data_IF_584081345328
#
_entry.id   IF_584081345328
#
_cell.length_a   1.000
_cell.length_b   1.000
_cell.length_c   1.000
_cell.angle_alpha   90.00
_cell.angle_beta   90.00
_cell.angle_gamma   90.00
#
_symmetry.space_group_name_H-M   'P 1'
#
loop_
_entity.id
_entity.type
_entity.pdbx_description
1 polymer ?
#
# COMPACT_ATOMS: atom_id res chain seq x y z
N UNK A 1 -12.32 -13.66 35.59
CA UNK A 1 -13.15 -12.56 34.90
C UNK A 1 -11.42 -11.61 34.53
N UNK A 2 -11.29 -11.69 33.28
CA UNK A 2 -10.14 -10.33 33.09
C UNK A 2 -11.30 -9.42 32.55
N UNK A 3 -10.56 -8.28 33.25
CA UNK A 3 -11.37 -7.16 33.60
C UNK A 3 -10.88 -6.49 31.80
N UNK A 4 -12.64 -6.48 30.94
CA UNK A 4 -12.51 -6.39 29.65
C UNK A 4 -12.12 -4.79 29.82
N UNK A 5 -11.28 -3.87 28.93
CA UNK A 5 -11.33 -2.43 29.31
C UNK A 5 -12.83 -1.48 29.11
N UNK A 6 -13.98 -2.44 28.39
CA UNK A 6 -14.70 -1.96 28.91
C UNK A 6 -15.20 -0.62 29.73
N UNK A 7 -14.79 -0.89 31.09
CA UNK A 7 -15.48 0.12 32.24
C UNK A 7 -14.75 1.25 31.96
N UNK A 8 -13.65 1.83 31.11
CA UNK A 8 -12.75 2.92 30.57
C UNK A 8 -12.76 3.53 29.88
N UNK A 9 -13.30 4.25 29.33
CA UNK A 9 -12.89 4.86 28.49
C UNK A 9 -14.44 5.83 27.65
N UNK A 10 -14.55 5.94 26.06
CA UNK A 10 -15.48 6.66 25.82
C UNK A 10 -15.72 5.47 24.54
N UNK A 11 -16.55 4.86 24.39
CA UNK A 11 -17.14 4.28 23.56
C UNK A 11 -16.83 3.93 22.16
N UNK A 12 -16.87 5.05 21.41
CA UNK A 12 -15.99 5.65 20.12
C UNK A 12 -16.23 4.89 18.99
N UNK A 13 -17.82 4.12 18.76
CA UNK A 13 -18.17 3.26 17.61
C UNK A 13 -17.50 3.46 16.63
N UNK A 14 -17.62 3.40 15.46
CA UNK A 14 -16.72 3.47 14.18
C UNK A 14 -17.41 4.67 13.22
N UNK A 15 -19.29 4.94 13.57
CA UNK A 15 -19.71 6.16 13.60
C UNK A 15 -19.17 7.54 13.97
N UNK A 16 -18.77 7.28 15.19
CA UNK A 16 -18.08 8.80 15.84
C UNK A 16 -16.73 9.06 15.70
N UNK A 17 -16.79 10.53 15.85
CA UNK A 17 -15.46 11.09 16.07
C UNK A 17 -14.62 11.18 15.06
N UNK A 18 -13.64 11.75 14.67
CA UNK A 18 -12.81 12.02 13.40
C UNK A 18 -12.22 10.56 12.88
N UNK A 19 -12.28 10.64 11.45
CA UNK A 19 -11.94 9.36 10.88
C UNK A 19 -10.39 9.69 10.43
N UNK A 20 -9.76 9.41 11.60
CA UNK A 20 -7.95 9.33 11.23
C UNK A 20 -8.09 7.69 10.94
N UNK A 21 -6.73 7.01 10.29
CA UNK A 21 -6.49 5.99 10.06
C UNK A 21 -6.78 4.75 11.53
N UNK A 22 -7.85 3.73 11.15
CA UNK A 22 -7.97 2.76 12.56
C UNK A 22 -8.38 3.95 13.80
N UNK A 23 -8.60 5.09 13.93
CA UNK A 23 -8.83 5.90 14.88
C UNK A 23 -7.75 6.96 15.69
N UNK A 24 -6.57 6.45 15.33
CA UNK A 24 -5.08 6.72 15.44
C UNK A 24 -5.05 8.47 15.85
N UNK A 25 -4.08 8.94 16.89
CA UNK A 25 -3.88 9.95 16.92
C UNK A 25 -3.34 10.83 15.89
N UNK A 26 -3.98 12.11 15.41
CA UNK A 26 -3.41 12.96 14.81
C UNK A 26 -2.28 13.96 15.05
N UNK A 27 -1.55 14.13 13.96
CA UNK A 27 -0.22 14.61 14.24
C UNK A 27 0.33 15.70 13.40
N UNK A 28 -0.10 16.57 13.51
CA UNK A 28 0.24 17.89 12.57
C UNK A 28 1.53 18.08 11.85
N UNK A 29 2.07 17.94 13.48
CA UNK A 29 3.46 18.39 13.23
C UNK A 29 4.57 17.03 12.64
N UNK A 30 5.13 17.06 11.57
CA UNK A 30 5.67 16.26 11.41
C UNK A 30 7.24 15.95 11.92
N UNK A 31 7.41 17.22 12.70
CA UNK A 31 8.61 17.12 13.25
C UNK A 31 8.79 16.35 14.51
N UNK A 32 7.69 15.97 15.01
CA UNK A 32 7.03 15.28 16.14
C UNK A 32 6.83 13.48 16.06
N UNK A 33 7.05 13.33 15.25
CA UNK A 33 6.72 12.06 14.85
C UNK A 33 7.65 10.95 15.77
N UNK A 34 6.80 10.23 16.79
CA UNK A 34 7.65 9.54 17.50
C UNK A 34 6.35 8.32 17.97
N UNK A 35 6.54 7.18 16.83
CA UNK A 35 5.82 6.32 16.93
C UNK A 35 6.58 5.18 15.72
N UNK A 36 5.68 4.17 15.83
CA UNK A 36 6.58 2.89 15.02
C UNK A 36 5.79 3.07 14.10
N UNK A 37 4.46 3.36 13.42
CA UNK A 37 4.05 3.22 12.41
C UNK A 37 3.11 4.76 11.61
N UNK A 38 3.62 5.41 10.79
CA UNK A 38 2.93 6.86 10.82
C UNK A 38 2.00 6.66 9.16
N UNK A 39 0.78 7.03 9.32
CA UNK A 39 0.22 7.00 8.04
C UNK A 39 0.27 8.22 7.26
N UNK A 40 0.22 8.39 6.34
CA UNK A 40 0.48 9.81 5.40
C UNK A 40 -0.76 9.24 4.27
N UNK A 41 -1.67 10.30 3.52
CA UNK A 41 -2.56 10.21 2.65
C UNK A 41 -1.59 11.29 1.13
N UNK A 42 -2.33 10.23 0.30
CA UNK A 42 -1.46 11.62 -0.71
C UNK A 42 -2.39 11.52 -2.28
N UNK A 43 -3.45 12.46 -1.48
CA UNK A 43 -4.97 12.42 -2.41
C UNK A 43 -4.80 12.66 -3.95
N UNK A 44 -3.80 12.41 -4.69
CA UNK A 44 -3.25 12.71 -6.04
C UNK A 44 -4.45 11.53 -7.16
N UNK A 45 -5.04 12.39 -7.97
CA UNK A 45 -5.01 11.23 -8.91
C UNK A 45 -4.76 12.10 -10.47
N UNK A 46 -4.23 12.95 -11.02
CA UNK A 46 -4.02 13.76 -11.94
C UNK A 46 -3.36 12.85 -13.10
N UNK A 47 -2.57 11.92 -12.66
CA UNK A 47 -1.69 10.65 -13.63
C UNK A 47 -2.91 9.90 -14.31
N UNK A 48 -4.23 10.00 -13.87
CA UNK A 48 -5.05 8.72 -14.32
C UNK A 48 -5.19 8.98 -16.01
N UNK A 49 -5.45 7.41 -16.33
CA UNK A 49 -5.98 7.78 -17.89
C UNK A 49 -7.03 7.38 -18.40
N UNK A 50 -8.30 6.71 -17.23
CA UNK A 50 -9.08 6.33 -16.96
C UNK A 50 -10.51 7.56 -16.17
N UNK A 51 -10.97 6.31 -15.32
CA UNK A 51 -11.80 6.98 -14.38
C UNK A 51 -10.73 7.79 -13.13
N UNK A 52 -11.19 9.44 -13.18
CA UNK A 52 -10.45 9.70 -11.50
C UNK A 52 -11.57 9.27 -10.85
N UNK A 53 -11.11 9.88 -9.56
CA UNK A 53 -11.35 9.40 -7.84
C UNK A 53 -10.61 9.18 -6.85
N UNK A 54 -9.40 8.60 -7.35
CA UNK A 54 -8.39 7.80 -6.52
C UNK A 54 -8.36 8.98 -5.57
N UNK A 55 -8.63 10.69 -5.64
CA UNK A 55 -8.00 11.37 -5.24
C UNK A 55 -8.91 11.22 -3.45
N UNK A 56 -10.22 10.82 -3.87
CA UNK A 56 -10.74 10.77 -2.37
C UNK A 56 -10.43 8.92 -1.48
N UNK A 57 -9.47 8.04 -2.30
CA UNK A 57 -9.30 7.20 -1.22
C UNK A 57 -8.29 7.31 -0.22
N UNK A 58 -7.66 7.96 0.31
CA UNK A 58 -7.40 7.86 1.43
C UNK A 58 -8.31 8.84 2.58
N UNK A 59 -9.20 9.51 2.20
CA UNK A 59 -10.78 9.85 3.54
C UNK A 59 -11.31 8.45 3.50
N UNK A 60 -11.77 7.31 2.12
CA UNK A 60 -12.05 6.42 2.49
C UNK A 60 -12.04 5.30 3.29
N UNK A 61 -10.61 5.17 3.00
CA UNK A 61 -9.70 3.81 3.24
C UNK A 61 -9.77 4.57 5.08
N UNK A 62 -9.43 6.07 5.31
CA UNK A 62 -9.45 6.01 6.98
C UNK A 62 -10.85 6.23 7.61
N UNK A 63 -12.18 6.60 6.95
CA UNK A 63 -13.43 5.56 7.38
C UNK A 63 -13.70 4.69 7.39
N UNK A 64 -13.34 3.96 6.40
CA UNK A 64 -13.68 2.78 6.71
C UNK A 64 -12.47 1.54 7.75
N UNK A 65 -11.39 2.34 8.11
CA UNK A 65 -10.62 1.31 9.06
C UNK A 65 -11.22 2.10 10.33
N UNK A 66 -11.89 2.90 10.63
CA UNK A 66 -12.92 3.12 12.29
C UNK A 66 -13.07 1.81 12.44
N UNK A 67 -13.88 0.76 11.25
CA UNK A 67 -14.44 -0.83 11.75
C UNK A 67 -13.67 -1.22 12.34
N UNK A 68 -11.84 -0.90 12.05
CA UNK A 68 -11.39 -2.12 12.77
C UNK A 68 -10.46 -0.99 13.62
N UNK A 69 -10.95 -0.27 14.36
CA UNK A 69 -10.61 0.79 15.47
C UNK A 69 -10.69 -0.32 17.30
N UNK A 70 -9.81 -1.62 16.20
CA UNK A 70 -9.94 -2.16 17.77
C UNK A 70 -9.33 -1.63 19.20
N UNK A 71 -9.72 -1.73 20.29
CA UNK A 71 -9.37 -1.00 21.64
C UNK A 71 -8.03 -1.54 22.21
N UNK A 72 -7.78 -0.92 23.32
CA UNK A 72 -6.28 -1.26 23.57
C UNK A 72 -5.30 -2.13 23.74
N UNK A 73 -6.08 -3.21 23.58
CA UNK A 73 -5.88 -4.31 23.78
C UNK A 73 -5.28 -4.69 22.40
N UNK A 74 -5.18 -4.58 21.41
CA UNK A 74 -4.86 -5.13 20.49
C UNK A 74 -6.01 -5.50 19.40
N UNK A 75 -5.57 -6.75 18.18
CA UNK A 75 -6.67 -7.46 17.33
C UNK A 75 -5.84 -9.19 17.51
N UNK A 76 -6.94 -9.66 18.17
CA UNK A 76 -6.26 -11.37 18.34
C UNK A 76 -7.21 -12.24 16.95
N UNK A 77 -6.44 -12.95 16.68
CA UNK A 77 -6.64 -13.56 15.14
C UNK A 77 -6.76 -15.34 16.02
N UNK A 78 -7.81 -15.45 15.53
CA UNK A 78 -7.86 -17.60 15.91
C UNK A 78 -7.33 -18.08 14.87
N UNK A 79 -6.85 -17.18 13.65
CA UNK A 79 -6.17 -18.66 12.67
C UNK A 79 -4.75 -18.70 12.90
N UNK A 80 -4.42 -17.63 13.40
CA UNK A 80 -2.84 -17.65 13.48
C UNK A 80 -2.62 -17.97 15.62
N UNK A 81 -3.75 -17.24 16.09
CA UNK A 81 -3.51 -17.87 17.44
C UNK A 81 -2.52 -16.52 17.99
N UNK A 82 -2.74 -15.47 17.44
CA UNK A 82 -1.77 -14.16 17.89
C UNK A 82 -2.77 -12.69 17.96
N UNK A 83 -2.20 -12.21 19.50
CA UNK A 83 -2.93 -10.73 19.31
C UNK A 83 -1.90 -9.89 18.25
N UNK A 84 -2.41 -9.27 17.06
CA UNK A 84 -1.82 -8.26 16.73
C UNK A 84 -1.96 -7.08 17.00
N UNK A 85 -1.08 -5.87 16.25
CA UNK A 85 -1.11 -4.53 16.84
C UNK A 85 -1.10 -4.08 18.44
N UNK A 86 -1.04 -5.03 19.60
CA UNK A 86 -0.68 -4.73 20.65
C UNK A 86 0.95 -4.33 21.30
N UNK A 87 0.58 -3.05 21.76
CA UNK A 87 1.38 -2.18 22.37
C UNK A 87 2.43 -1.27 21.02
N UNK A 88 1.12 -1.33 19.64
CA UNK A 88 1.89 -0.53 18.61
C UNK A 88 1.34 1.00 18.56
N UNK A 89 2.50 1.97 18.16
CA UNK A 89 2.20 3.44 18.22
C UNK A 89 1.67 3.63 16.52
N UNK A 90 0.66 3.90 16.49
CA UNK A 90 0.51 4.74 15.04
C UNK A 90 0.00 5.73 15.23
N UNK A 91 0.29 6.63 14.12
CA UNK A 91 0.21 7.92 14.06
C UNK A 91 -0.40 8.24 12.88
N UNK A 92 -1.59 9.03 13.05
CA UNK A 92 -2.11 10.05 11.41
C UNK A 92 -1.37 11.49 11.29
N UNK A 93 -0.97 11.34 10.29
CA UNK A 93 -0.48 12.93 9.44
C UNK A 93 -1.50 13.45 9.01
N UNK A 94 -2.30 13.23 8.38
CA UNK A 94 -3.05 13.46 7.30
C UNK A 94 -2.39 13.53 5.44
N UNK A 95 -2.51 14.40 5.34
CA UNK A 95 -2.71 14.29 3.52
C UNK A 95 -0.91 15.06 3.33
N UNK A 96 -0.29 14.86 2.63
CA UNK A 96 0.39 15.62 1.71
C UNK A 96 -0.26 16.50 1.14
N UNK A 97 0.27 17.96 0.99
CA UNK A 97 -0.08 18.80 -0.21
C UNK A 97 -0.11 18.45 -1.59
N UNK A 98 -1.52 18.80 -2.16
CA UNK A 98 -1.70 18.38 -3.75
C UNK A 98 -1.72 20.15 -3.94
N UNK A 99 -0.91 19.99 -5.29
CA UNK A 99 -1.15 21.46 -5.62
C UNK A 99 -1.78 21.52 -7.61
N UNK A 100 -2.64 21.96 -7.33
CA UNK A 100 -3.62 21.72 -8.58
C UNK A 100 -3.32 21.66 -9.45
N UNK A 101 -3.08 21.08 -10.25
CA UNK A 101 -2.46 20.31 -11.32
C UNK A 101 -0.95 20.48 -11.84
N UNK A 102 -0.48 20.82 -10.53
CA UNK A 102 1.16 20.53 -10.73
C UNK A 102 1.43 19.26 -10.06
N UNK A 103 1.88 18.23 -11.15
CA UNK A 103 2.23 17.09 -10.39
C UNK A 103 3.60 17.04 -9.64
N UNK A 104 4.55 17.70 -9.94
CA UNK A 104 5.94 18.08 -10.14
C UNK A 104 5.88 18.16 -8.36
N UNK A 105 5.22 18.97 -8.30
CA UNK A 105 5.14 19.85 -6.70
C UNK A 105 4.24 19.12 -5.97
N UNK A 106 3.50 18.61 -6.40
CA UNK A 106 2.80 17.67 -5.30
C UNK A 106 3.19 16.39 -5.09
N UNK A 107 3.98 15.53 -6.12
CA UNK A 107 5.19 14.55 -5.84
C UNK A 107 6.09 14.94 -4.67
N UNK A 108 6.87 15.70 -5.04
CA UNK A 108 7.97 16.05 -4.06
C UNK A 108 7.15 16.56 -2.83
N UNK A 109 6.18 17.06 -2.40
CA UNK A 109 5.24 17.20 -1.20
C UNK A 109 4.93 15.98 -0.37
N UNK A 110 4.36 14.70 -1.33
CA UNK A 110 4.66 13.14 -0.67
C UNK A 110 5.76 12.82 -0.08
N UNK A 111 6.92 12.84 -1.51
CA UNK A 111 8.19 12.77 -1.02
C UNK A 111 8.71 13.39 0.09
N UNK A 112 8.38 14.57 0.90
CA UNK A 112 8.92 15.45 1.94
C UNK A 112 8.35 14.34 3.04
N UNK A 113 6.74 14.15 3.01
CA UNK A 113 5.96 13.60 4.13
C UNK A 113 6.79 12.00 4.17
N UNK A 114 7.09 11.43 3.05
CA UNK A 114 7.57 10.15 3.76
C UNK A 114 9.21 9.64 4.04
N UNK A 115 9.69 11.22 3.69
CA UNK A 115 10.94 11.67 4.33
C UNK A 115 11.33 11.94 5.50
N UNK A 116 9.67 12.27 5.99
CA UNK A 116 9.46 13.02 7.28
C UNK A 116 9.76 11.30 8.38
N UNK A 117 8.62 10.55 8.14
CA UNK A 117 8.23 9.24 8.34
C UNK A 117 10.32 8.41 8.84
N UNK A 118 10.15 8.30 7.31
CA UNK A 118 11.61 7.69 7.83
C UNK A 118 12.69 8.01 8.57
N UNK A 119 12.81 9.13 8.66
CA UNK A 119 13.79 9.98 9.43
C UNK A 119 13.58 9.89 11.05
N UNK A 120 12.35 9.89 11.27
CA UNK A 120 11.46 9.20 12.62
C UNK A 120 11.74 7.68 13.03
N UNK A 121 12.18 7.15 11.78
CA UNK A 121 12.62 5.84 12.14
C UNK A 121 10.96 4.81 12.42
N UNK A 122 10.11 5.07 11.68
CA UNK A 122 8.87 4.70 11.65
C UNK A 122 8.61 3.79 10.28
N UNK A 123 7.48 3.50 10.26
CA UNK A 123 7.47 2.50 8.86
C UNK A 123 5.84 3.76 8.61
N UNK A 124 6.83 3.97 7.38
CA UNK A 124 5.21 4.65 6.48
C UNK A 124 4.43 4.04 5.69
N UNK A 125 3.48 4.11 5.90
CA UNK A 125 2.11 3.75 5.05
C UNK A 125 1.11 4.77 4.49
N UNK A 126 1.52 4.90 2.98
CA UNK A 126 0.95 5.62 2.24
C UNK A 126 -0.65 5.39 1.86
N UNK A 127 -1.35 6.08 2.05
CA UNK A 127 -3.12 5.93 1.89
C UNK A 127 -2.73 6.43 -0.01
N UNK A 128 -3.35 6.09 -0.63
CA UNK A 128 -2.43 6.25 -2.06
C UNK A 128 -3.83 7.32 -2.56
N UNK A 129 -3.84 8.03 -3.84
CA UNK A 129 -4.29 8.48 -4.60
C UNK A 129 -3.83 7.02 -5.99
N UNK A 130 -4.05 7.71 -7.35
CA UNK A 130 -3.63 6.73 -8.47
C UNK A 130 -2.00 6.11 -8.10
N UNK A 131 -1.71 5.62 -8.93
CA UNK A 131 -0.73 4.52 -8.97
C UNK A 131 0.76 5.41 -9.08
N UNK A 132 0.91 6.56 -9.41
CA UNK A 132 1.77 7.80 -9.75
C UNK A 132 2.45 7.83 -8.86
N UNK A 133 1.75 7.96 -7.58
CA UNK A 133 2.46 8.50 -5.90
C UNK A 133 3.18 7.55 -5.33
N UNK A 134 3.65 5.98 -6.19
CA UNK A 134 4.67 5.46 -5.57
C UNK A 134 5.79 6.23 -6.05
N UNK A 135 6.00 6.24 -6.92
CA UNK A 135 7.25 7.32 -7.39
C UNK A 135 8.27 8.24 -6.25
N UNK A 136 7.65 9.78 -5.94
CA UNK A 136 7.70 10.15 -4.82
C UNK A 136 8.04 9.89 -3.83
N UNK A 137 7.07 8.11 -3.26
CA UNK A 137 7.14 7.49 -1.78
C UNK A 137 8.47 6.60 -2.03
N UNK A 138 9.05 5.94 -3.43
CA UNK A 138 10.54 5.19 -3.59
C UNK A 138 11.31 6.33 -3.85
N UNK A 139 11.01 7.76 -4.42
CA UNK A 139 12.40 8.39 -4.37
C UNK A 139 13.03 8.75 -2.94
N UNK A 140 11.76 8.85 -1.97
CA UNK A 140 12.14 9.56 -0.50
C UNK A 140 13.31 8.40 0.03
N UNK A 141 13.32 7.04 -0.21
CA UNK A 141 14.64 6.20 0.08
C UNK A 141 16.02 6.06 -0.68
N UNK A 142 15.97 7.58 -1.41
CA UNK A 142 17.48 7.77 -1.96
C UNK A 142 18.72 7.48 -1.22
N UNK A 143 18.50 7.83 0.26
CA UNK A 143 19.70 7.98 1.61
C UNK A 143 19.44 6.52 2.24
N UNK A 144 18.47 6.03 2.32
CA UNK A 144 18.31 4.59 3.30
C UNK A 144 19.21 3.45 2.23
N UNK A 145 19.19 2.19 3.35
CA UNK A 145 19.72 1.21 2.16
C UNK A 145 18.71 0.41 1.12
N UNK A 146 19.15 0.16 -0.31
CA UNK A 146 18.24 -0.73 -1.30
C UNK A 146 17.30 -1.29 -0.59
N UNK A 147 16.13 -1.12 -1.65
CA UNK A 147 15.11 -1.91 -1.63
C UNK A 147 14.83 -2.54 -2.68
N UNK A 148 13.81 -3.68 -2.29
CA UNK A 148 13.17 -5.09 -3.16
C UNK A 148 11.80 -4.17 -3.79
N UNK A 149 11.57 -3.64 -4.65
CA UNK A 149 9.87 -3.41 -4.43
C UNK A 149 9.30 -4.91 -5.23
N UNK A 150 7.95 -4.97 -4.31
CA UNK A 150 6.90 -6.39 -4.57
C UNK A 150 5.72 -5.34 -5.06
N UNK A 151 5.10 -5.82 -5.50
CA UNK A 151 4.13 -5.04 -6.49
C UNK A 151 2.40 -6.16 -6.52
N UNK A 152 1.78 -5.87 -5.72
CA UNK A 152 0.57 -6.36 -6.16
C UNK A 152 -0.45 -5.68 -7.23
N UNK A 153 -0.79 -6.02 -8.21
CA UNK A 153 -1.40 -5.67 -9.59
C UNK A 153 -1.91 -6.30 -10.85
N UNK A 154 -2.79 -5.60 -11.20
CA UNK A 154 -3.38 -6.00 -12.61
C UNK A 154 -2.28 -5.37 -13.63
N UNK A 155 -1.91 -4.72 -13.50
CA UNK A 155 -0.70 -3.86 -14.23
C UNK A 155 0.60 -3.77 -14.05
N UNK A 156 1.47 -3.58 -15.29
CA UNK A 156 3.09 -4.16 -15.23
C UNK A 156 3.94 -2.73 -14.75
N UNK A 157 2.60 -1.39 -15.23
CA UNK A 157 3.23 0.27 -14.40
C UNK A 157 4.81 0.72 -15.14
N UNK A 158 4.77 0.06 -16.28
CA UNK A 158 6.26 0.28 -16.63
C UNK A 158 6.46 0.90 -18.37
N UNK A 159 5.47 1.74 -18.19
CA UNK A 159 5.29 3.03 -19.53
C UNK A 159 6.65 3.83 -19.64
N UNK A 160 7.77 4.35 -20.04
CA UNK A 160 8.38 4.85 -20.37
C UNK A 160 7.92 6.58 -20.42
N UNK A 161 7.02 6.65 -21.11
CA UNK A 161 6.43 7.80 -21.63
C UNK A 161 5.16 7.54 -22.75
N UNK A 162 4.38 8.83 -22.15
CA UNK A 162 2.89 8.60 -22.89
C UNK A 162 2.83 10.11 -23.31
N UNK A 163 2.92 10.35 -24.80
CA UNK A 163 2.56 11.77 -25.24
C UNK A 163 3.61 12.77 -24.44
N UNK A 164 4.68 12.56 -23.99
CA UNK A 164 5.68 13.80 -23.38
C UNK A 164 4.97 13.40 -21.62
N UNK A 165 4.55 12.24 -21.12
CA UNK A 165 4.34 12.03 -19.67
C UNK A 165 4.98 11.28 -19.12
N UNK A 166 5.54 11.08 -18.43
CA UNK A 166 6.73 10.62 -17.43
C UNK A 166 6.22 9.81 -16.34
N UNK A 167 5.28 10.60 -15.47
CA UNK A 167 5.03 10.50 -14.03
C UNK A 167 3.71 10.50 -13.98
N UNK A 168 2.82 9.76 -15.19
CA UNK A 168 1.59 9.15 -14.96
C UNK A 168 1.67 7.60 -14.33
N UNK A 169 0.43 7.21 -14.11
CA UNK A 169 -0.09 6.33 -13.35
C UNK A 169 0.51 4.67 -13.93
N UNK A 170 0.58 4.97 -15.21
CA UNK A 170 1.08 3.53 -15.70
C UNK A 170 2.73 3.82 -16.28
N UNK A 171 3.54 4.25 -15.14
CA UNK A 171 4.76 5.00 -15.22
C UNK A 171 5.77 4.52 -14.12
N UNK A 172 5.33 4.33 -13.01
CA UNK A 172 5.89 4.45 -11.66
C UNK A 172 6.69 3.32 -11.02
N UNK A 173 6.57 2.34 -12.04
CA UNK A 173 7.72 0.65 -11.88
C UNK A 173 8.77 0.59 -13.15
N UNK A 174 8.52 1.73 -14.14
CA UNK A 174 9.67 2.14 -14.90
C UNK A 174 10.53 3.01 -13.99
N UNK A 175 9.98 4.00 -13.71
CA UNK A 175 10.81 5.48 -12.79
C UNK A 175 11.53 4.88 -11.52
N UNK A 176 10.77 3.83 -10.89
CA UNK A 176 11.44 2.68 -9.64
C UNK A 176 12.61 1.98 -10.31
N UNK A 177 12.44 1.37 -11.35
CA UNK A 177 13.80 0.75 -11.94
C UNK A 177 14.87 1.26 -12.20
N UNK A 178 15.28 2.69 -12.39
CA UNK A 178 15.51 3.59 -12.99
C UNK A 178 16.87 3.96 -12.12
N UNK A 179 15.97 3.63 -10.63
CA UNK A 179 17.15 3.99 -9.19
C UNK A 179 17.63 3.24 -8.71
N UNK A 180 19.48 3.91 -8.21
CA UNK A 180 20.34 2.70 -7.65
C UNK A 180 19.86 2.01 -6.54
N UNK A 181 18.59 2.78 -5.92
CA UNK A 181 18.57 2.25 -4.75
C UNK A 181 17.26 1.53 -4.55
N UNK A 182 17.08 1.18 -5.88
CA UNK A 182 16.07 -0.23 -5.95
C UNK A 182 16.66 -1.47 -6.80
N UNK A 183 17.19 -2.38 -6.14
CA UNK A 183 17.86 -3.70 -6.88
C UNK A 183 16.70 -4.86 -7.13
N UNK A 184 15.70 -4.49 -7.91
CA UNK A 184 14.98 -5.47 -8.49
C UNK A 184 13.15 -5.24 -8.02
N UNK A 185 12.34 -5.63 -8.70
CA UNK A 185 10.91 -5.68 -8.64
C UNK A 185 10.46 -6.94 -8.61
N UNK A 186 9.26 -7.55 -7.92
CA UNK A 186 9.30 -8.48 -8.27
C UNK A 186 7.36 -7.87 -8.58
N UNK A 187 6.53 -8.47 -9.59
CA UNK A 187 5.55 -7.71 -9.66
C UNK A 187 3.82 -9.28 -10.16
N UNK A 188 3.41 -8.82 -9.09
CA UNK A 188 2.16 -9.89 -8.81
C UNK A 188 0.89 -10.02 -9.48
N UNK A 189 0.34 -10.42 -10.28
CA UNK A 189 -0.65 -10.88 -10.26
C UNK A 189 -1.20 -9.83 -12.08
N UNK A 190 -0.56 -9.64 -12.57
CA UNK A 190 -0.49 -9.07 -13.98
C UNK A 190 -1.36 -9.99 -14.98
N UNK A 191 -2.19 -9.26 -15.55
CA UNK A 191 -2.55 -10.18 -16.66
C UNK A 191 -3.84 -8.88 -17.79
N UNK A 192 -4.50 -9.77 -18.43
CA UNK A 192 -5.26 -9.31 -19.57
C UNK A 192 -4.13 -8.16 -20.56
N UNK A 193 -4.74 -7.95 -21.61
CA UNK A 193 -4.12 -7.79 -22.94
C UNK A 193 -3.84 -5.71 -22.85
N UNK A 194 -2.92 -5.46 -23.00
CA UNK A 194 -2.34 -3.66 -22.43
C UNK A 194 -1.85 -2.96 -21.84
N UNK A 195 -1.54 -3.93 -20.69
CA UNK A 195 -1.16 -3.32 -19.25
C UNK A 195 0.23 -2.38 -20.26
N UNK A 196 1.20 -3.12 -21.26
CA UNK A 196 2.47 -2.03 -21.69
C UNK A 196 2.64 -3.16 -22.91
N UNK A 197 3.21 -2.53 -24.04
CA UNK A 197 3.60 -3.17 -25.30
C UNK A 197 4.86 -4.06 -24.54
N UNK A 198 5.00 -4.78 -25.73
CA UNK A 198 6.01 -6.43 -25.81
C UNK A 198 7.66 -5.64 -24.97
N UNK A 199 7.69 -4.59 -25.90
CA UNK A 199 9.28 -3.88 -25.36
C UNK A 199 8.97 -3.58 -24.18
N UNK A 200 8.11 -3.12 -23.27
CA UNK A 200 8.19 -2.34 -21.82
C UNK A 200 8.08 -4.23 -21.49
N UNK A 201 7.69 -4.87 -21.48
CA UNK A 201 7.87 -6.38 -20.58
C UNK A 201 8.98 -7.07 -20.80
N UNK A 202 10.07 -6.98 -22.24
CA UNK A 202 11.41 -6.75 -22.42
C UNK A 202 12.43 -5.94 -21.41
N UNK A 203 11.81 -4.83 -21.40
CA UNK A 203 12.54 -4.05 -20.79
C UNK A 203 12.95 -4.41 -18.95
N UNK A 204 11.23 -4.97 -18.78
CA UNK A 204 10.88 -4.68 -17.09
C UNK A 204 12.04 -5.81 -16.82
N UNK A 205 11.68 -7.03 -17.62
CA UNK A 205 12.90 -8.21 -17.12
C UNK A 205 14.05 -8.25 -17.76
N UNK A 206 14.57 -7.43 -18.53
CA UNK A 206 16.10 -7.00 -18.43
C UNK A 206 16.21 -6.08 -17.21
N UNK A 207 15.49 -5.55 -16.30
CA UNK A 207 16.10 -4.65 -15.23
C UNK A 207 15.79 -5.38 -13.94
N UNK A 208 15.95 -6.53 -14.51
CA UNK A 208 15.61 -7.79 -13.48
C UNK A 208 14.59 -7.77 -12.66
N UNK A 209 13.19 -7.26 -13.91
CA UNK A 209 11.77 -7.40 -13.15
C UNK A 209 11.51 -8.84 -13.07
N UNK A 210 10.72 -10.13 -11.86
CA UNK A 210 10.48 -10.79 -12.04
C UNK A 210 8.74 -10.79 -12.00
N UNK A 211 7.78 -11.57 -13.41
CA UNK A 211 6.41 -10.81 -13.20
C UNK A 211 5.69 -12.43 -13.30
N UNK A 212 4.59 -12.23 -12.73
CA UNK A 212 3.71 -13.10 -12.30
C UNK A 212 2.16 -12.86 -12.47
N UNK A 213 2.13 -13.95 -13.41
CA UNK A 213 0.01 -13.45 -12.99
C UNK A 213 -0.61 -14.42 -12.08
N UNK A 214 -2.19 -14.09 -11.82
CA UNK A 214 -2.71 -14.57 -11.08
C UNK A 214 -3.34 -16.22 -10.92
N UNK A 215 -3.15 -16.95 -12.67
CA UNK A 215 -2.89 -17.94 -12.59
C UNK A 215 -2.20 -18.66 -12.91
N UNK A 216 -0.47 -17.75 -12.72
CA UNK A 216 0.83 -18.86 -12.61
C UNK A 216 0.79 -18.78 -11.14
N UNK A 217 0.75 -17.80 -10.23
CA UNK A 217 0.63 -17.69 -8.63
C UNK A 217 -0.17 -18.97 -8.34
N UNK A 218 -1.49 -19.14 -8.67
CA UNK A 218 -2.39 -20.17 -8.13
C UNK A 218 -2.26 -21.23 -8.52
N UNK A 219 -1.50 -21.40 -9.80
CA UNK A 219 -0.46 -22.87 -10.28
C UNK A 219 0.91 -23.50 -9.22
N UNK A 220 1.04 -22.68 -9.16
CA UNK A 220 2.69 -22.51 -7.71
C UNK A 220 2.08 -22.62 -6.78
N UNK A 221 1.19 -21.83 -6.17
CA UNK A 221 0.89 -21.88 -4.74
C UNK A 221 1.74 -20.73 -4.08
N UNK A 222 1.69 -20.37 -3.10
CA UNK A 222 2.52 -19.26 -1.95
C UNK A 222 3.61 -19.03 -1.82
N UNK A 223 4.26 -20.31 -1.26
CA UNK A 223 5.42 -21.16 -0.85
C UNK A 223 6.52 -21.05 -2.34
N UNK A 224 5.89 -21.40 -3.30
CA UNK A 224 7.13 -21.48 -4.56
C UNK A 224 7.26 -20.08 -5.10
N UNK A 225 5.88 -18.92 -4.73
CA UNK A 225 5.87 -17.43 -5.08
C UNK A 225 7.18 -17.00 -4.14
N UNK A 226 6.66 -17.19 -2.53
CA UNK A 226 7.36 -16.38 -1.80
C UNK A 226 9.03 -16.72 -2.08
N UNK A 227 9.67 -18.15 -2.50
CA UNK A 227 10.85 -18.72 -3.22
C UNK A 227 11.24 -17.86 -4.25
N UNK A 228 10.83 -17.01 -5.07
CA UNK A 228 10.94 -16.24 -6.03
C UNK A 228 11.64 -15.15 -6.14
N UNK A 229 11.04 -14.62 -4.69
CA UNK A 229 10.96 -13.31 -4.09
C UNK A 229 12.54 -13.07 -2.85
N UNK A 230 13.50 -12.53 -3.46
CA UNK A 230 15.25 -12.62 -3.34
C UNK A 230 14.66 -12.71 -1.69
N UNK A 231 15.29 -13.44 -0.73
CA UNK A 231 15.07 -13.50 0.88
C UNK A 231 16.26 -12.28 1.38
N UNK A 232 16.16 -12.07 2.79
CA UNK A 232 16.73 -11.23 3.64
C UNK A 232 17.18 -9.42 2.82
N UNK A 233 15.98 -9.55 1.57
CA UNK A 233 15.66 -8.12 1.69
C UNK A 233 14.73 -7.25 2.33
N UNK A 234 15.01 -5.64 2.01
CA UNK A 234 13.93 -4.37 2.59
C UNK A 234 13.58 -4.92 1.41
N UNK A 235 12.14 -4.64 1.68
CA UNK A 235 10.79 -4.92 0.83
C UNK A 235 10.27 -3.65 0.57
N UNK A 236 9.98 -3.12 -0.09
CA UNK A 236 8.76 -1.94 -0.45
C UNK A 236 7.53 -3.03 -1.24
N UNK A 237 6.54 -2.76 -0.66
CA UNK A 237 5.10 -3.03 -0.76
C UNK A 237 4.39 -2.21 -1.66
N UNK A 238 4.05 -2.35 -2.94
CA UNK A 238 3.00 -1.37 -3.70
C UNK A 238 1.50 -2.34 -3.93
N UNK A 239 0.13 -1.64 -3.42
CA UNK A 239 -0.67 -2.35 -3.40
C UNK A 239 -1.73 -2.03 -4.43
N UNK A 240 -1.70 -1.78 -5.59
CA UNK A 240 -2.85 -1.73 -6.53
C UNK A 240 -3.92 -2.73 -6.00
N UNK A 241 -4.85 -1.64 -5.65
CA UNK A 241 -6.30 -2.29 -5.27
C UNK A 241 -6.85 -3.07 -6.72
N UNK A 242 -6.84 -2.99 -7.77
CA UNK A 242 -7.45 -3.41 -9.10
C UNK A 242 -6.55 -4.46 -9.28
N UNK A 243 -5.78 -5.03 -8.52
CA UNK A 243 -4.83 -6.25 -8.45
C UNK A 243 -6.11 -7.13 -7.96
N UNK A 244 -6.66 -6.44 -6.82
CA UNK A 244 -8.12 -7.48 -6.50
C UNK A 244 -8.96 -7.87 -7.51
N UNK A 245 -9.79 -8.98 -7.50
CA UNK A 245 -11.14 -9.22 -8.18
C UNK A 245 -12.09 -8.41 -8.42
N UNK A 246 -11.99 -7.58 -9.33
CA UNK A 246 -13.70 -6.47 -9.59
C UNK A 246 -14.53 -7.39 -8.61
N UNK A 247 -15.01 -8.48 -8.32
CA UNK A 247 -16.35 -8.95 -7.86
C UNK A 247 -16.00 -8.65 -6.29
N UNK A 248 -14.82 -8.53 -5.31
CA UNK A 248 -14.57 -7.99 -4.13
C UNK A 248 -14.10 -6.60 -4.18
N UNK A 249 -13.22 -6.05 -5.14
CA UNK A 249 -13.02 -4.47 -5.00
C UNK A 249 -12.83 -3.55 -6.36
N UNK A 250 -14.50 -3.48 -6.34
CA UNK A 250 -14.97 -3.22 -7.92
C UNK A 250 -14.12 -1.37 -8.06
N UNK A 251 -14.22 -0.76 -7.08
CA UNK A 251 -13.95 0.97 -6.68
C UNK A 251 -12.62 1.31 -6.89
N UNK A 252 -12.19 1.09 -8.20
CA UNK A 252 -10.84 1.55 -8.88
C UNK A 252 -11.25 1.81 -10.26
N UNK A 253 -9.85 2.89 -10.29
CA UNK A 253 -9.50 3.59 -11.82
C UNK A 253 -9.98 2.36 -12.79
N UNK A 254 -9.31 1.43 -13.19
CA UNK A 254 -9.18 0.16 -14.06
C UNK A 254 -9.44 -1.32 -13.48
N UNK A 255 -10.51 -1.52 -13.35
CA UNK A 255 -10.78 -2.96 -13.03
C UNK A 255 -10.60 -3.76 -13.60
N UNK A 256 -9.96 -5.05 -13.60
CA UNK A 256 -9.42 -6.38 -14.51
C UNK A 256 -9.54 -7.71 -13.35
N UNK A 257 -10.45 -8.13 -14.61
CA UNK A 257 -11.36 -9.72 -14.31
C UNK A 257 -10.02 -10.69 -13.73
N UNK A 258 -10.19 -11.48 -13.46
CA UNK A 258 -9.41 -12.41 -12.72
C UNK A 258 -8.32 -12.54 -12.06
N UNK A 259 -8.55 -11.66 -11.40
CA UNK A 259 -7.96 -10.69 -9.85
C UNK A 259 -7.45 -12.01 -8.99
N UNK A 260 -7.11 -11.46 -8.02
CA UNK A 260 -6.82 -11.78 -6.10
C UNK A 260 -8.14 -11.90 -5.50
N UNK A 261 -8.02 -13.01 -4.70
CA UNK A 261 -9.44 -12.69 -3.59
C UNK A 261 -7.97 -12.48 -2.54
N UNK A 262 -9.37 -12.33 -1.70
CA UNK A 262 -8.23 -11.40 -0.33
C UNK A 262 -7.35 -11.80 0.49
N UNK A 263 -7.39 -13.34 0.73
CA UNK A 263 -6.39 -14.20 1.38
C UNK A 263 -5.17 -14.73 0.42
N UNK A 264 -5.34 -14.89 -0.91
CA UNK A 264 -4.24 -14.59 -1.98
C UNK A 264 -3.25 -13.58 -1.30
N UNK A 265 -3.39 -12.39 -1.16
CA UNK A 265 -2.66 -11.17 -1.14
C UNK A 265 -2.09 -11.49 0.13
N UNK A 266 -2.95 -11.55 1.34
CA UNK A 266 -2.71 -11.91 2.80
C UNK A 266 -1.52 -12.99 2.90
N UNK A 267 -1.88 -13.80 2.52
CA UNK A 267 -0.62 -15.29 2.68
C UNK A 267 0.67 -14.59 2.31
N UNK A 268 0.73 -13.81 0.95
CA UNK A 268 2.36 -13.61 0.52
C UNK A 268 2.69 -12.44 0.64
N UNK A 269 1.88 -11.74 1.65
CA UNK A 269 2.31 -10.55 2.20
C UNK A 269 2.33 -11.14 4.19
N UNK A 270 2.45 -12.06 4.48
CA UNK A 270 2.97 -13.10 5.72
C UNK A 270 3.62 -13.50 5.59
N UNK A 271 3.93 -14.23 4.46
CA UNK A 271 5.55 -14.73 3.61
C UNK A 271 6.59 -14.33 3.91
N UNK A 272 5.90 -12.85 3.25
CA UNK A 272 6.82 -11.87 3.05
C UNK A 272 7.88 -11.34 4.12
N UNK A 273 6.73 -11.14 5.06
CA UNK A 273 7.24 -10.74 6.51
C UNK A 273 8.33 -11.42 7.13
N UNK A 274 8.02 -12.40 7.02
CA UNK A 274 8.91 -14.14 7.75
C UNK A 274 10.23 -13.57 7.06
N UNK A 275 10.24 -13.44 5.40
CA UNK A 275 11.50 -13.84 4.65
C UNK A 275 12.22 -12.63 4.47
N UNK A 276 12.14 -10.71 5.21
CA UNK A 276 13.16 -10.03 4.99
C UNK A 276 12.09 -9.47 6.02
N UNK A 277 12.36 -7.91 5.62
CA UNK A 277 11.54 -6.65 6.56
C UNK A 277 11.06 -5.57 5.37
N UNK A 278 9.77 -5.45 5.72
CA UNK A 278 8.63 -4.84 4.74
C UNK A 278 9.66 -3.28 5.72
N UNK A 279 9.42 -2.62 4.88
CA UNK A 279 10.03 -1.19 5.00
C UNK A 279 9.35 0.23 4.86
N UNK A 280 7.95 -0.27 4.30
CA UNK A 280 7.39 1.01 3.58
C UNK A 280 6.24 -0.02 2.68
N UNK A 281 4.73 0.86 2.81
CA UNK A 281 3.79 -0.04 1.76
C UNK A 281 2.86 1.58 1.44
N UNK A 282 2.63 1.50 -0.15
CA UNK A 282 1.69 2.12 -0.50
C UNK A 282 0.57 1.62 -0.86
N UNK A 283 -0.82 1.92 -0.55
CA UNK A 283 -2.40 1.01 -1.19
C UNK A 283 -2.71 2.43 -1.97
N UNK A 284 -3.02 1.74 -3.42
CA UNK A 284 -3.16 2.95 -4.70
C UNK A 284 -4.64 2.64 -4.99
N UNK A 285 -4.81 3.22 -5.73
CA UNK A 285 -6.55 3.18 -6.95
C UNK A 285 -7.68 3.06 -5.76
N UNK A 286 -7.47 3.49 -4.78
CA UNK A 286 -9.17 2.78 -4.44
C UNK A 286 -9.63 4.39 -4.64
N UNK A 287 -11.21 4.21 -5.28
CA UNK A 287 -11.32 5.42 -5.89
C UNK A 287 -13.44 4.87 -5.49
N UNK A 288 -13.21 5.65 -3.95
CA UNK A 288 -14.46 5.16 -3.40
C UNK A 288 -15.95 5.57 -4.46
N UNK A 289 -15.86 6.61 -5.18
CA UNK A 289 -17.45 6.04 -5.89
C UNK A 289 -17.84 5.89 -6.63
N UNK A 290 -17.14 4.67 -7.32
CA UNK A 290 -17.12 3.15 -8.21
C UNK A 290 -17.75 2.50 -7.11
N UNK A 291 -17.80 2.57 -6.01
CA UNK A 291 -18.26 0.84 -5.11
C UNK A 291 -19.07 1.69 -3.87
N UNK A 292 -20.38 1.91 -4.16
CA UNK A 292 -21.44 2.26 -3.45
C UNK A 292 -21.57 1.42 -2.48
N UNK A 293 -21.40 0.18 -2.41
CA UNK A 293 -21.13 -0.58 -0.95
C UNK A 293 -20.03 -0.32 -0.05
N UNK A 294 -18.95 0.60 -0.35
CA UNK A 294 -17.81 0.58 0.03
C UNK A 294 -17.30 -0.66 0.52
N UNK A 295 -17.10 -1.83 -0.18
CA UNK A 295 -16.35 -2.89 -0.03
C UNK A 295 -14.95 -2.92 -0.25
N UNK A 296 -14.34 -2.03 -1.18
CA UNK A 296 -12.87 -1.90 -1.58
C UNK A 296 -12.55 -0.69 -0.53
N UNK A 297 -13.36 0.28 -0.27
CA UNK A 297 -12.53 0.83 1.07
C UNK A 297 -12.21 0.22 2.62
N UNK A 298 -12.89 -0.75 2.85
CA UNK A 298 -13.05 -2.10 4.06
C UNK A 298 -11.92 -3.16 3.26
N UNK A 299 -11.92 -3.37 1.71
CA UNK A 299 -11.11 -4.50 2.24
C UNK A 299 -9.46 -3.22 1.99
N UNK A 300 -9.52 -2.55 1.63
CA UNK A 300 -7.98 -1.93 1.64
C UNK A 300 -7.46 -1.42 3.18
N UNK A 301 -8.90 -1.11 3.79
CA UNK A 301 -8.15 -0.91 5.47
C UNK A 301 -8.15 -2.02 5.96
N UNK A 302 -8.72 -3.19 5.63
CA UNK A 302 -8.15 -4.36 6.37
C UNK A 302 -6.82 -4.72 6.25
N UNK A 303 -7.22 -5.12 4.96
CA UNK A 303 -5.62 -5.31 4.22
C UNK A 303 -4.26 -4.67 4.90
N UNK A 304 -4.55 -3.05 5.26
CA UNK A 304 -3.61 -2.33 5.97
C UNK A 304 -3.14 -2.52 6.98
N UNK A 305 -4.18 -3.03 7.95
CA UNK A 305 -4.19 -2.94 9.72
C UNK A 305 -3.76 -4.83 9.23
N UNK A 306 -3.69 -5.76 8.55
CA UNK A 306 -3.20 -6.82 8.62
C UNK A 306 -1.76 -6.59 8.56
N UNK A 307 -1.19 -6.15 6.97
CA UNK A 307 -0.13 -6.34 6.91
C UNK A 307 0.42 -5.51 7.93
N UNK A 308 0.44 -4.33 8.60
CA UNK A 308 1.10 -3.60 9.74
C UNK A 308 1.39 -4.70 10.74
N UNK A 309 -0.46 -5.39 11.28
CA UNK A 309 0.35 -6.60 12.19
C UNK A 309 1.11 -7.63 12.04
N UNK A 310 1.14 -7.94 10.39
CA UNK A 310 2.46 -9.37 10.28
C UNK A 310 3.59 -8.48 10.16
N UNK A 311 3.81 -7.48 9.89
CA UNK A 311 5.07 -6.77 9.94
C UNK A 311 5.57 -6.51 11.63
N UNK A 312 4.84 -6.02 12.70
CA UNK A 312 5.64 -5.54 13.48
C UNK A 312 5.49 -7.32 14.68
N UNK A 313 4.44 -8.07 14.19
CA UNK A 313 4.65 -9.23 14.98
C UNK A 313 5.82 -10.18 15.12
N UNK A 314 6.68 -10.36 13.89
CA UNK A 314 7.64 -11.23 13.32
C UNK A 314 8.99 -10.42 13.67
N UNK A 315 8.88 -9.02 13.68
CA UNK A 315 10.10 -8.13 14.63
C UNK A 315 9.86 -8.35 16.15
N UNK A 316 9.37 -8.70 16.78
CA UNK A 316 9.31 -9.24 18.24
C UNK A 316 9.79 -10.38 18.17
N UNK A 317 9.49 -11.79 17.42
CA UNK A 317 9.93 -13.23 18.07
C UNK A 317 11.87 -13.36 17.40
#
# INVERSE_FOLDING_TARGET
>A
MTAHGYDNGRLNLPFVGISTFAKSPYLENWDQIAADVAILGAPFDFGTQWRSGARFGPRGIREASTLFAFGHAGAYDHEDDVTYLEGLRIVDLGDADIVHTDTIKSHANIEYGVRKILAAGALPVVLGGDHSINIPCINAFSEQEPIHVVQFDAHLDFVDERHGVRFGHGSPLRRASEKPWVTGITQLGIRNVSSTAKEGYEYARAQGSDILSVRQIRKLGVDAVLERIPAGKRYYLTIDVDGFDPSIAPGTGTPSHGGFIYYEVLELIAGLAKRGTIIGVDLVEVAPDYDHTGSTAILAAQLLLNTIGRIFINAKQ
#
